data_IF_844149679160
#
_entry.id   IF_844149679160
#
_cell.length_a   1.000
_cell.length_b   1.000
_cell.length_c   1.000
_cell.angle_alpha   90.00
_cell.angle_beta   90.00
_cell.angle_gamma   90.00
#
_symmetry.space_group_name_H-M   'P 1'
#
loop_
_entity.id
_entity.type
_entity.pdbx_description
1 polymer ?
#
# COMPACT_ATOMS: atom_id res chain seq x y z
N UNK A 1 -18.66 -2.17 -6.72
CA UNK A 1 -17.25 -2.88 -6.81
C UNK A 1 -16.32 -2.37 -7.41
N UNK A 2 -15.07 -2.30 -6.49
CA UNK A 2 -14.01 -1.30 -7.05
C UNK A 2 -13.10 -1.77 -8.01
N UNK A 3 -12.65 -0.99 -9.34
CA UNK A 3 -11.62 -1.14 -10.61
C UNK A 3 -11.24 -2.14 -10.48
N UNK A 4 -10.56 -2.24 -9.27
CA UNK A 4 -9.36 -3.28 -8.97
C UNK A 4 -10.18 -5.16 -8.98
N UNK A 5 -11.01 -4.96 -9.14
CA UNK A 5 -11.38 -6.28 -9.11
C UNK A 5 -11.92 -6.99 -10.79
N UNK A 6 -11.86 -5.60 -11.66
CA UNK A 6 -11.92 -6.16 -13.21
C UNK A 6 -10.88 -6.29 -14.08
N UNK A 7 -9.69 -6.27 -13.42
CA UNK A 7 -8.61 -6.59 -14.40
C UNK A 7 -7.81 -7.87 -13.82
N UNK A 8 -7.43 -8.94 -14.79
CA UNK A 8 -7.04 -10.20 -14.79
C UNK A 8 -5.58 -9.65 -13.24
N UNK A 9 -4.99 -10.73 -12.22
CA UNK A 9 -4.19 -10.23 -11.31
C UNK A 9 -3.10 -10.49 -11.88
N UNK A 10 -2.89 -10.89 -12.84
CA UNK A 10 -1.36 -10.76 -13.48
C UNK A 10 -0.96 -9.29 -13.71
N UNK A 11 -2.06 -8.31 -14.41
CA UNK A 11 -1.85 -6.88 -14.69
C UNK A 11 -1.57 -6.30 -13.39
N UNK A 12 -2.22 -6.41 -12.31
CA UNK A 12 -1.78 -6.31 -11.32
C UNK A 12 -0.53 -6.25 -10.46
N UNK A 13 0.41 -7.68 -10.67
CA UNK A 13 1.31 -7.56 -9.69
C UNK A 13 2.67 -7.17 -11.07
N UNK A 14 2.68 -7.17 -12.16
CA UNK A 14 3.07 -6.79 -12.67
C UNK A 14 3.10 -5.19 -13.19
N UNK A 15 1.94 -4.03 -13.06
CA UNK A 15 1.96 -3.08 -12.31
C UNK A 15 2.92 -2.60 -11.07
N UNK A 16 2.77 -3.29 -9.93
CA UNK A 16 2.90 -3.11 -8.41
C UNK A 16 4.82 -3.46 -9.03
N UNK A 17 5.38 -4.37 -9.34
CA UNK A 17 6.69 -4.76 -10.13
C UNK A 17 7.26 -3.37 -10.72
N UNK A 18 6.81 -3.11 -11.65
CA UNK A 18 6.83 -1.64 -12.44
C UNK A 18 6.87 -0.93 -11.52
N UNK A 19 6.34 -0.46 -10.77
CA UNK A 19 6.20 0.61 -9.63
C UNK A 19 7.30 0.22 -9.23
N UNK A 20 7.32 -0.47 -7.86
CA UNK A 20 8.62 -0.64 -7.45
C UNK A 20 10.37 -0.58 -7.68
N UNK A 21 10.26 -0.99 -8.94
CA UNK A 21 11.62 -1.30 -9.93
C UNK A 21 11.44 0.59 -9.84
N UNK A 22 10.04 1.64 -9.96
CA UNK A 22 10.79 2.98 -10.09
C UNK A 22 11.22 3.49 -9.20
N UNK A 23 10.39 2.98 -7.85
CA UNK A 23 10.69 3.41 -6.12
C UNK A 23 11.98 3.30 -5.94
N UNK A 24 12.54 1.95 -6.03
CA UNK A 24 13.89 1.30 -6.08
C UNK A 24 14.96 2.23 -6.38
N UNK A 25 15.03 2.53 -7.97
CA UNK A 25 15.99 3.53 -8.58
C UNK A 25 15.70 4.80 -7.95
N UNK A 26 15.09 5.59 -7.72
CA UNK A 26 14.47 6.80 -7.35
C UNK A 26 15.08 7.16 -6.02
N UNK A 27 14.30 6.24 -4.59
CA UNK A 27 14.98 6.52 -3.56
C UNK A 27 15.78 5.52 -2.56
N UNK A 28 16.12 4.52 -3.16
CA UNK A 28 16.93 3.61 -2.50
C UNK A 28 18.31 3.33 -3.43
N UNK A 29 18.55 3.88 -4.60
CA UNK A 29 19.51 3.41 -5.32
C UNK A 29 19.85 1.92 -5.53
N UNK A 30 19.46 1.23 -4.95
CA UNK A 30 19.85 -0.47 -5.20
C UNK A 30 18.29 -1.18 -5.56
N UNK A 31 17.87 -1.54 -6.63
CA UNK A 31 17.40 -2.73 -7.05
C UNK A 31 16.49 -3.54 -6.23
N UNK A 32 15.73 -4.00 -6.36
CA UNK A 32 14.90 -4.96 -5.25
C UNK A 32 14.09 -5.06 -4.22
N UNK A 33 14.55 -3.98 -3.59
CA UNK A 33 13.22 -4.33 -1.96
C UNK A 33 12.18 -4.19 -2.02
N UNK A 34 11.58 -2.55 -2.91
CA UNK A 34 10.50 -2.24 -3.28
C UNK A 34 9.32 -3.32 -4.53
N UNK A 35 10.30 -3.03 -5.47
CA UNK A 35 10.32 -4.28 -6.76
C UNK A 35 9.56 -5.68 -6.42
N UNK A 36 9.82 -6.07 -4.75
CA UNK A 36 9.91 -7.28 -4.53
C UNK A 36 8.52 -7.23 -3.32
N UNK A 37 8.86 -6.20 -2.41
CA UNK A 37 8.03 -6.42 -1.48
C UNK A 37 5.91 -5.67 -2.47
N UNK A 38 5.96 -4.83 -3.25
CA UNK A 38 5.26 -4.18 -3.93
C UNK A 38 4.00 -5.35 -4.50
N UNK A 39 4.20 -6.37 -5.72
CA UNK A 39 3.62 -7.65 -5.36
C UNK A 39 3.25 -8.32 -4.81
N UNK A 40 4.34 -8.45 -3.84
CA UNK A 40 3.94 -9.33 -2.31
C UNK A 40 2.31 -8.68 -1.55
N UNK A 41 2.29 -7.49 -0.97
CA UNK A 41 1.40 -6.44 -0.76
C UNK A 41 0.36 -6.26 -1.61
N UNK A 42 0.32 -6.51 -3.10
CA UNK A 42 -0.66 -6.33 -4.07
C UNK A 42 -1.57 -7.95 -4.13
N UNK A 43 -0.35 -8.75 -3.69
CA UNK A 43 -1.35 -10.30 -3.59
C UNK A 43 -2.01 -10.19 -2.45
N UNK A 44 -1.41 -9.80 -1.33
CA UNK A 44 -2.20 -9.64 -0.40
C UNK A 44 -3.19 -9.10 0.21
N UNK A 45 -3.64 -7.74 -0.76
CA UNK A 45 -4.65 -7.07 -1.55
C UNK A 45 -5.48 -8.12 -1.80
N UNK A 46 -5.04 -8.83 -2.95
CA UNK A 46 -6.03 -9.38 -3.74
C UNK A 46 -6.76 -10.32 -3.17
N UNK A 47 -6.21 -10.89 -2.27
CA UNK A 47 -6.95 -12.22 -1.08
C UNK A 47 -7.83 -11.36 -0.20
N UNK A 48 -7.72 -10.37 0.70
CA UNK A 48 -8.18 -9.79 1.73
C UNK A 48 -9.20 -9.00 1.53
N UNK A 49 -9.28 -8.71 -0.16
CA UNK A 49 -10.11 -7.57 -1.03
C UNK A 49 -12.06 -7.44 -0.14
N UNK A 50 -12.55 -8.44 -0.09
CA UNK A 50 -13.82 -8.61 0.20
C UNK A 50 -14.19 -8.07 2.08
N UNK A 51 -13.21 -8.36 2.47
CA UNK A 51 -12.95 -7.90 3.77
C UNK A 51 -12.54 -6.24 3.53
N UNK A 52 -11.46 -6.07 3.24
CA UNK A 52 -11.20 -4.89 2.91
C UNK A 52 -11.82 -4.12 2.64
N UNK A 53 -12.89 -4.00 1.52
CA UNK A 53 -13.87 -2.82 0.79
C UNK A 53 -15.42 -3.03 1.64
N UNK A 54 -15.30 -3.34 2.31
CA UNK A 54 -16.45 -3.95 3.73
C UNK A 54 -16.86 -2.52 4.52
N UNK A 55 -16.05 -1.95 5.40
CA UNK A 55 -16.04 -0.85 5.87
C UNK A 55 -15.02 0.34 6.01
N UNK A 56 -15.51 1.54 6.17
CA UNK A 56 -14.16 2.58 6.06
C UNK A 56 -13.26 2.16 7.65
N UNK A 57 -14.05 1.30 8.23
CA UNK A 57 -12.47 1.42 9.63
C UNK A 57 -11.43 0.66 8.68
N UNK A 58 -12.27 -0.47 8.22
CA UNK A 58 -11.63 -1.77 8.22
C UNK A 58 -10.05 -1.24 6.54
N UNK A 59 -10.86 -0.27 5.62
CA UNK A 59 -9.96 0.45 5.00
C UNK A 59 -8.62 0.87 5.48
N UNK A 60 -8.99 1.85 6.34
CA UNK A 60 -7.84 2.29 7.20
C UNK A 60 -6.95 1.54 8.25
N UNK A 61 -7.55 0.74 8.94
CA UNK A 61 -6.69 -0.56 9.53
C UNK A 61 -5.39 -1.18 8.35
N UNK A 62 -6.10 -1.69 7.40
CA UNK A 62 -5.09 -2.25 6.14
C UNK A 62 -4.76 -1.53 5.90
N UNK A 63 -4.91 0.05 5.11
CA UNK A 63 -3.52 0.90 5.05
C UNK A 63 -2.21 0.83 5.88
N UNK A 64 -3.01 1.12 7.24
CA UNK A 64 -1.75 0.86 8.32
C UNK A 64 -1.25 -0.16 8.75
N UNK A 65 -1.68 -1.35 8.15
CA UNK A 65 -0.84 -2.79 8.26
C UNK A 65 -0.20 -2.50 7.01
N UNK A 66 -0.51 -2.50 5.81
CA UNK A 66 0.39 -2.21 4.74
C UNK A 66 1.81 -1.43 4.90
N UNK A 67 1.36 -0.08 5.28
CA UNK A 67 2.81 1.35 5.44
C UNK A 67 3.57 0.48 6.57
N UNK A 68 2.72 -0.30 7.48
CA UNK A 68 3.98 -0.65 8.58
C UNK A 68 4.51 -1.92 8.49
N UNK A 69 3.72 -3.10 7.84
CA UNK A 69 4.42 -4.35 7.24
C UNK A 69 5.82 -3.82 6.21
N UNK A 70 4.94 -2.94 5.08
CA UNK A 70 6.54 -2.25 3.99
C UNK A 70 7.72 -1.48 5.03
N UNK A 71 7.12 -0.68 5.69
CA UNK A 71 8.57 -0.07 6.66
C UNK A 71 9.14 -1.42 7.05
N UNK A 72 8.88 -1.80 7.93
CA UNK A 72 9.75 -3.14 8.55
C UNK A 72 10.21 -4.07 7.83
N UNK A 73 9.76 -4.83 6.75
CA UNK A 73 10.36 -5.53 6.06
C UNK A 73 11.49 -4.52 5.25
N UNK A 74 10.91 -3.66 4.66
CA UNK A 74 12.24 -2.96 3.83
C UNK A 74 13.59 -3.17 4.97
N UNK A 75 13.20 -2.50 6.04
CA UNK A 75 14.45 -2.02 7.23
C UNK A 75 14.99 -3.47 7.48
N UNK A 76 14.06 -4.86 7.58
CA UNK A 76 15.08 -6.04 7.99
C UNK A 76 15.35 -6.17 6.64
N UNK A 77 15.17 -6.31 5.05
CA UNK A 77 15.95 -6.41 4.21
C UNK A 77 17.23 -5.61 4.06
N UNK A 78 17.12 -4.32 4.54
CA UNK A 78 18.80 -3.37 4.17
C UNK A 78 19.45 -3.47 5.42
N UNK A 79 19.37 -4.44 6.87
CA UNK A 79 20.12 -5.01 6.84
C UNK A 79 20.63 -6.41 6.89
N UNK A 80 19.77 -6.87 6.11
CA UNK A 80 20.10 -8.54 5.94
C UNK A 80 20.74 -8.40 4.54
N UNK A 81 21.11 -7.34 4.32
CA UNK A 81 22.37 -6.95 3.16
C UNK A 81 23.33 -6.24 3.49
N UNK A 82 23.33 -5.97 4.44
CA UNK A 82 24.41 -5.08 5.27
C UNK A 82 24.29 -3.54 4.90
N UNK A 83 23.34 -3.13 4.31
CA UNK A 83 23.24 -1.67 3.94
C UNK A 83 23.38 -0.58 4.64
N UNK A 84 22.34 -1.13 6.42
CA UNK A 84 21.80 -0.66 7.03
C UNK A 84 22.26 -1.13 8.30
N UNK A 85 22.83 -0.28 9.52
CA UNK A 85 22.59 -0.24 10.73
C UNK A 85 21.43 -0.19 11.47
N UNK A 86 20.60 -0.88 12.05
CA UNK A 86 19.11 -0.62 12.96
C UNK A 86 19.65 -0.13 14.09
N UNK A 87 18.87 0.59 14.45
CA UNK A 87 18.88 1.49 15.70
C UNK A 87 17.12 1.34 16.00
N UNK A 88 16.86 0.85 16.47
CA UNK A 88 15.18 0.32 16.85
C UNK A 88 14.31 1.77 16.36
N UNK A 89 14.82 2.65 17.84
CA UNK A 89 14.33 3.92 18.13
C UNK A 89 14.39 4.97 17.60
N UNK A 90 15.74 5.03 16.41
CA UNK A 90 15.54 5.62 15.37
C UNK A 90 14.43 5.51 14.26
N UNK A 91 14.82 4.09 14.15
CA UNK A 91 13.97 4.01 12.84
C UNK A 91 12.38 4.38 13.14
N UNK A 92 11.69 3.91 14.34
CA UNK A 92 10.41 4.39 15.00
C UNK A 92 10.28 5.70 14.82
N UNK A 93 11.05 6.39 15.20
CA UNK A 93 10.93 7.93 15.54
C UNK A 93 11.15 8.83 14.32
N UNK A 94 12.28 8.44 13.28
CA UNK A 94 12.24 9.23 12.39
C UNK A 94 11.97 8.30 10.55
N UNK A 95 11.82 7.13 10.82
CA UNK A 95 10.77 6.45 9.89
C UNK A 95 9.23 6.09 9.89
N UNK A 96 9.28 5.38 10.69
CA UNK A 96 8.22 4.72 10.93
C UNK A 96 7.16 5.41 10.98
N UNK A 97 7.13 6.23 12.48
CA UNK A 97 5.96 7.31 13.42
C UNK A 97 5.92 8.28 11.71
N UNK A 98 6.84 8.95 11.55
CA UNK A 98 5.73 9.94 10.32
C UNK A 98 5.48 9.49 9.11
N UNK A 99 6.38 8.56 8.59
CA UNK A 99 5.51 7.61 7.61
C UNK A 99 4.15 7.28 7.84
N UNK A 100 3.87 6.58 8.71
CA UNK A 100 2.24 6.18 9.70
C UNK A 100 1.37 7.43 9.90
N UNK A 101 2.06 8.59 10.15
CA UNK A 101 1.03 9.78 10.95
C UNK A 101 0.88 10.51 9.11
N UNK A 102 1.98 10.33 8.75
CA UNK A 102 1.37 11.26 6.92
C UNK A 102 0.26 10.22 6.09
N UNK A 103 0.76 8.56 5.88
CA UNK A 103 -0.19 7.80 5.63
C UNK A 103 -1.63 8.14 5.88
N UNK A 104 -2.18 8.09 7.55
CA UNK A 104 -3.03 8.22 7.76
C UNK A 104 -3.97 9.43 7.50
N UNK A 105 -3.19 10.41 7.82
CA UNK A 105 -3.57 11.52 7.55
C UNK A 105 -3.95 11.70 5.90
N UNK A 106 -3.57 11.01 5.03
CA UNK A 106 -3.91 11.31 3.74
C UNK A 106 -5.23 10.00 3.50
N UNK A 107 -5.10 9.12 4.01
CA UNK A 107 -5.91 7.65 4.27
C UNK A 107 -7.41 8.66 4.53
N UNK A 108 -7.46 9.34 5.52
CA UNK A 108 -8.80 9.96 5.95
C UNK A 108 -9.25 11.56 5.13
N UNK A 109 -8.09 11.59 4.42
CA UNK A 109 -8.30 13.16 3.92
C UNK A 109 -8.78 12.25 2.08
N UNK A 110 -8.47 11.35 1.45
CA UNK A 110 -8.65 10.81 0.63
C UNK A 110 -10.28 10.33 0.50
N UNK A 111 -10.11 9.57 1.35
CA UNK A 111 -11.14 8.67 1.95
C UNK A 111 -12.74 9.34 1.62
N UNK A 112 -13.04 10.76 2.42
CA UNK A 112 -13.71 11.50 2.21
C UNK A 112 -14.39 11.50 0.79
N UNK A 113 -13.52 12.45 -0.24
CA UNK A 113 -13.86 12.68 -1.72
C UNK A 113 -14.00 11.47 -2.62
N UNK A 114 -12.97 10.17 -2.11
CA UNK A 114 -13.30 8.53 -2.98
C UNK A 114 -14.74 8.22 -2.24
N UNK A 115 -15.03 8.24 -0.83
CA UNK A 115 -16.41 7.91 -0.85
C UNK A 115 -18.05 8.34 -1.54
N UNK A 116 -17.65 9.93 -1.17
CA UNK A 116 -18.48 10.45 -2.57
C UNK A 116 -18.96 10.43 -4.06
N UNK A 117 -17.64 10.00 -4.47
CA UNK A 117 -17.21 9.53 -6.23
C UNK A 117 -17.69 8.16 -6.18
N UNK A 118 -17.40 7.27 -5.78
CA UNK A 118 -17.95 5.94 -5.40
C UNK A 118 -19.47 6.18 -5.50
N UNK A 119 -20.14 6.64 -4.30
CA UNK A 119 -21.81 6.55 -4.14
C UNK A 119 -22.38 7.42 -5.10
N UNK A 120 -22.01 8.29 -5.77
CA UNK A 120 -22.42 9.01 -7.22
C UNK A 120 -22.48 7.66 -8.43
N UNK A 121 -21.55 7.07 -8.73
CA UNK A 121 -21.28 6.30 -9.39
C UNK A 121 -22.32 5.11 -9.76
N UNK A 122 -22.42 4.82 -8.11
CA UNK A 122 -23.63 3.81 -7.95
C UNK A 122 -24.62 4.48 -8.36
N UNK A 123 -25.20 5.49 -8.29
CA UNK A 123 -26.34 6.27 -8.76
C UNK A 123 -26.88 5.98 -10.15
N UNK A 124 -25.47 5.37 -11.15
CA UNK A 124 -25.95 5.72 -12.69
C UNK A 124 -25.83 4.33 -13.35
N UNK A 125 -26.56 3.36 -12.86
CA UNK A 125 -26.39 2.11 -13.08
C UNK A 125 -28.10 1.46 -12.43
N UNK A 126 -29.18 1.78 -12.64
CA UNK A 126 -30.64 1.08 -13.15
C UNK A 126 -31.14 1.64 -13.53
N UNK A 127 -31.20 1.32 -15.14
CA UNK A 127 -32.13 1.38 -16.04
C UNK A 127 -31.97 0.21 -16.95
N UNK A 128 -33.46 -0.37 -16.64
CA UNK A 128 -34.00 -1.17 -16.81
C UNK A 128 -33.48 -2.56 -17.44
#
# INVERSE_FOLDING_TARGET
MYSVTQHRPSYIIILAAVLGAIYDSYYLGIYGIATLLFPLIALFIYNVQITIFTNRWTRLFTTIIIVTAFEVFSAIIMVAFGFAHLNFINFVVYQLAPTLLLNIILAVALQFPLEIFYRLKKSHGRYN
#
